data_IF_655985088922
#
_entry.id   IF_655985088922
#
_cell.length_a   1.000
_cell.length_b   1.000
_cell.length_c   1.000
_cell.angle_alpha   90.00
_cell.angle_beta   90.00
_cell.angle_gamma   90.00
#
_symmetry.space_group_name_H-M   'P 1'
#
loop_
_entity.id
_entity.type
_entity.pdbx_description
1 polymer ?
#
# COMPACT_ATOMS: atom_id res chain seq x y z
N UNK A 1 -3.23 16.94 20.98
CA UNK A 1 -4.25 15.85 20.85
C UNK A 1 -5.01 15.78 19.39
N UNK A 2 -5.96 17.03 19.69
CA UNK A 2 -7.20 16.95 18.57
C UNK A 2 -6.33 17.03 17.08
N UNK A 3 -5.48 17.59 16.41
CA UNK A 3 -4.89 17.67 15.50
C UNK A 3 -4.26 16.16 15.19
N UNK A 4 -3.56 14.99 15.95
CA UNK A 4 -3.28 13.66 16.12
C UNK A 4 -4.57 13.14 15.68
N UNK A 5 -5.39 13.08 16.61
CA UNK A 5 -6.56 12.54 16.24
C UNK A 5 -7.39 13.06 14.72
N UNK A 6 -7.21 14.01 14.58
CA UNK A 6 -7.64 14.20 13.10
C UNK A 6 -7.37 14.11 11.93
N UNK A 7 -5.63 13.76 12.33
CA UNK A 7 -4.81 13.23 11.09
C UNK A 7 -5.37 11.72 11.31
N UNK A 8 -5.15 10.47 12.34
CA UNK A 8 -5.56 9.23 12.44
C UNK A 8 -7.40 9.01 11.91
N UNK A 9 -8.26 10.31 12.32
CA UNK A 9 -9.22 9.95 11.51
C UNK A 9 -9.21 10.08 9.40
N UNK A 10 -8.17 10.77 9.41
CA UNK A 10 -8.23 10.97 7.71
C UNK A 10 -7.56 10.13 7.12
N UNK A 11 -6.17 9.46 7.79
CA UNK A 11 -5.79 8.59 7.11
C UNK A 11 -6.27 7.11 7.29
N UNK A 12 -7.09 6.82 8.51
CA UNK A 12 -8.02 5.63 8.55
C UNK A 12 -9.25 5.52 7.99
N UNK A 13 -10.10 6.79 7.44
CA UNK A 13 -11.83 6.77 6.58
C UNK A 13 -11.31 7.45 5.31
N UNK A 14 -10.23 8.04 5.11
CA UNK A 14 -9.54 8.31 3.66
C UNK A 14 -8.35 8.21 2.79
N UNK A 15 -7.60 7.79 3.38
CA UNK A 15 -6.22 7.50 2.46
C UNK A 15 -5.82 6.16 2.54
N UNK A 16 -6.50 5.29 3.67
CA UNK A 16 -6.56 3.76 3.83
C UNK A 16 -7.80 2.93 3.40
N UNK A 17 -8.74 3.70 3.17
CA UNK A 17 -10.02 3.45 2.49
C UNK A 17 -9.80 2.16 1.66
N UNK A 18 -10.53 1.20 1.66
CA UNK A 18 -10.33 0.45 1.22
C UNK A 18 -10.73 0.64 -0.43
N UNK A 19 -10.94 1.74 -1.36
CA UNK A 19 -11.00 1.89 -2.55
C UNK A 19 -10.30 2.56 -2.61
N UNK A 20 -9.62 3.78 -2.01
CA UNK A 20 -8.11 4.26 -2.01
C UNK A 20 -7.39 3.90 -2.39
N UNK A 21 -6.75 2.86 -1.47
CA UNK A 21 -6.12 1.36 -1.75
C UNK A 21 -6.00 0.72 -2.76
N UNK A 22 -7.31 0.08 -3.11
CA UNK A 22 -7.68 -0.36 -4.46
C UNK A 22 -7.20 -0.10 -5.66
N UNK A 23 -7.23 1.36 -5.69
CA UNK A 23 -6.63 2.44 -6.40
C UNK A 23 -5.44 2.71 -6.89
N UNK A 24 -4.97 2.76 -5.71
CA UNK A 24 -3.16 3.16 -5.15
C UNK A 24 -2.76 1.42 -5.64
N UNK A 25 -3.32 0.32 -5.64
CA UNK A 25 -2.32 -1.27 -5.76
C UNK A 25 -2.52 -1.20 -7.30
N UNK A 26 -3.63 -1.08 -7.78
CA UNK A 26 -3.63 -1.00 -9.21
C UNK A 26 -3.09 0.12 -9.99
N UNK A 27 -2.75 1.30 -9.21
CA UNK A 27 -2.14 2.30 -10.38
C UNK A 27 -0.61 1.64 -9.72
N UNK A 28 0.25 1.13 -8.84
CA UNK A 28 1.22 0.47 -8.59
C UNK A 28 1.94 -0.26 -9.50
N UNK A 29 1.33 -1.14 -9.38
CA UNK A 29 0.96 -2.55 -10.47
C UNK A 29 1.13 -2.13 -11.89
N UNK A 30 0.65 -1.10 -12.30
CA UNK A 30 0.35 -0.95 -13.62
C UNK A 30 1.99 0.15 -14.19
N UNK A 31 2.33 0.79 -13.00
CA UNK A 31 3.62 1.40 -13.10
C UNK A 31 4.86 0.02 -12.93
N UNK A 32 4.49 -1.01 -11.88
CA UNK A 32 5.85 -2.01 -11.54
C UNK A 32 5.79 -3.03 -12.99
N UNK A 33 4.84 -2.73 -13.49
CA UNK A 33 4.69 -4.05 -14.81
C UNK A 33 5.08 -3.43 -15.98
N UNK A 34 5.18 -1.98 -16.00
CA UNK A 34 5.86 -1.05 -17.04
C UNK A 34 7.28 -1.21 -17.08
N UNK A 35 7.51 -1.22 -15.73
CA UNK A 35 9.16 -0.59 -15.14
C UNK A 35 9.95 -2.59 -15.62
N UNK A 36 9.32 -3.59 -15.16
CA UNK A 36 10.27 -4.67 -15.81
C UNK A 36 9.45 -5.34 -16.50
N UNK A 37 8.55 -4.97 -17.67
CA UNK A 37 8.55 -5.16 -19.43
C UNK A 37 9.56 -4.34 -19.92
N UNK A 38 9.98 -3.35 -19.49
CA UNK A 38 10.89 -1.95 -20.15
C UNK A 38 10.03 -1.23 -20.75
N UNK A 39 8.61 -1.04 -20.74
CA UNK A 39 8.03 -0.13 -21.36
C UNK A 39 8.25 1.47 -20.67
N UNK A 40 8.74 1.25 -19.48
CA UNK A 40 9.63 2.50 -19.37
C UNK A 40 10.78 2.23 -18.28
N UNK A 41 11.44 3.07 -18.41
CA UNK A 41 12.99 3.23 -17.44
C UNK A 41 12.75 3.57 -16.07
N UNK A 42 13.52 3.34 -15.15
CA UNK A 42 13.36 4.10 -13.61
C UNK A 42 13.09 5.64 -13.71
N UNK A 43 14.17 5.97 -14.73
CA UNK A 43 14.32 7.46 -14.69
C UNK A 43 13.51 8.51 -14.99
N UNK A 44 12.58 7.52 -16.23
CA UNK A 44 11.34 8.30 -16.78
C UNK A 44 10.47 8.40 -15.48
N UNK A 45 10.27 8.07 -14.65
CA UNK A 45 9.28 8.21 -13.37
C UNK A 45 9.31 9.37 -12.54
N UNK A 46 10.26 9.94 -12.83
CA UNK A 46 10.91 11.71 -12.26
C UNK A 46 10.65 12.64 -12.99
N UNK A 47 9.52 13.34 -13.03
CA UNK A 47 9.30 14.33 -13.41
C UNK A 47 7.82 14.79 -14.34
N UNK A 48 6.71 13.82 -14.61
CA UNK A 48 5.63 13.56 -15.25
C UNK A 48 4.70 13.73 -13.88
N UNK A 49 3.71 14.24 -14.17
CA UNK A 49 2.44 14.00 -13.30
C UNK A 49 1.94 12.27 -13.35
N UNK A 50 1.13 12.18 -12.88
CA UNK A 50 0.54 10.97 -12.33
C UNK A 50 -0.42 10.48 -14.00
N UNK A 51 -1.03 11.51 -14.30
CA UNK A 51 -1.74 10.99 -15.57
C UNK A 51 -0.65 11.29 -16.57
N UNK A 52 0.20 12.08 -16.73
CA UNK A 52 1.42 12.24 -18.06
C UNK A 52 1.97 10.32 -18.12
N UNK A 53 2.52 10.62 -16.79
CA UNK A 53 2.99 9.01 -17.23
C UNK A 53 1.65 7.62 -16.98
N UNK A 54 0.89 7.52 -16.79
CA UNK A 54 -0.27 6.94 -17.48
C UNK A 54 -0.78 6.92 -18.83
N UNK A 55 -0.46 8.34 -19.37
CA UNK A 55 -0.30 8.14 -20.63
C UNK A 55 0.57 7.58 -21.34
N UNK A 56 1.64 7.71 -21.47
CA UNK A 56 2.52 7.39 -21.72
C UNK A 56 2.92 5.36 -21.53
N UNK A 57 2.43 5.43 -20.38
CA UNK A 57 2.40 3.84 -20.03
C UNK A 57 1.33 3.39 -20.90
N UNK A 58 0.34 4.26 -21.55
CA UNK A 58 -1.07 3.39 -22.24
C UNK A 58 -0.46 3.38 -23.36
N UNK A 59 0.31 4.23 -24.06
CA UNK A 59 0.94 4.54 -25.57
C UNK A 59 1.72 3.50 -25.87
N UNK A 60 2.91 3.66 -25.33
CA UNK A 60 4.02 2.70 -24.81
C UNK A 60 3.21 0.99 -24.94
N UNK A 61 1.62 1.05 -24.64
CA UNK A 61 1.59 -1.10 -24.20
C UNK A 61 1.04 -1.06 -25.50
N UNK A 62 0.18 0.60 -26.21
CA UNK A 62 -0.90 0.09 -27.43
C UNK A 62 0.72 -0.25 -28.23
N UNK A 63 1.61 0.07 -28.58
CA UNK A 63 2.38 0.20 -29.67
C UNK A 63 3.45 -0.97 -29.12
N UNK A 64 3.51 -1.52 -27.91
CA UNK A 64 4.69 -3.05 -27.71
C UNK A 64 3.42 -4.33 -27.96
N UNK A 65 4.11 -5.22 -28.30
CA UNK A 65 3.60 -6.99 -28.26
C UNK A 65 4.06 -7.28 -26.53
N UNK A 66 3.04 -8.46 -26.57
CA UNK A 66 3.35 -9.43 -25.52
C UNK A 66 2.41 -9.09 -24.27
N UNK A 67 2.46 -10.32 -23.23
CA UNK A 67 1.34 -10.02 -22.47
C UNK A 67 1.20 -9.09 -21.20
N UNK A 68 2.57 -8.60 -20.73
CA UNK A 68 2.63 -7.69 -20.06
C UNK A 68 2.08 -5.97 -20.76
N UNK A 69 2.28 -5.94 -21.74
CA UNK A 69 1.59 -4.86 -22.76
C UNK A 69 0.30 -5.22 -23.25
N UNK A 70 -0.20 -5.93 -23.23
CA UNK A 70 -1.91 -6.52 -23.50
C UNK A 70 -2.19 -6.57 -21.98
N UNK A 71 -1.72 -7.31 -20.68
CA UNK A 71 -2.34 -6.33 -19.17
C UNK A 71 -2.47 -4.81 -19.00
N UNK A 72 -1.50 -4.54 -19.46
CA UNK A 72 -1.59 -2.94 -19.12
C UNK A 72 -2.74 -2.82 -19.57
N UNK A 73 -2.33 -2.52 -21.51
CA UNK A 73 -2.76 -1.81 -21.97
C UNK A 73 -5.16 -1.91 -22.41
N UNK A 74 -4.99 -3.34 -22.33
CA UNK A 74 -6.43 -3.63 -22.69
C UNK A 74 -7.13 -3.88 -21.29
N UNK A 75 -6.33 -4.33 -19.81
CA UNK A 75 -7.23 -4.54 -18.35
C UNK A 75 -7.10 -3.45 -17.54
N UNK A 76 -5.70 -3.56 -17.29
CA UNK A 76 -5.74 -2.36 -16.01
C UNK A 76 -5.85 -1.35 -15.79
N UNK A 77 -5.15 -0.46 -17.06
CA UNK A 77 -5.48 0.83 -17.23
C UNK A 77 -6.75 1.33 -17.54
N UNK A 78 -7.63 0.64 -18.60
CA UNK A 78 -8.78 0.70 -18.71
C UNK A 78 -10.17 0.81 -17.29
N UNK A 79 -9.44 -0.25 -16.66
CA UNK A 79 -10.19 -0.66 -15.42
C UNK A 79 -9.89 0.54 -14.70
N UNK A 80 -8.36 1.18 -14.31
CA UNK A 80 -8.04 2.17 -13.31
C UNK A 80 -9.21 3.64 -13.95
N UNK A 81 -9.19 3.62 -15.03
CA UNK A 81 -9.40 4.97 -15.40
C UNK A 81 -11.37 4.92 -15.72
N UNK A 82 -11.82 3.70 -16.16
CA UNK A 82 -13.01 4.03 -15.58
C UNK A 82 -13.62 2.93 -13.84
N UNK A 83 -12.69 3.59 -13.00
CA UNK A 83 -13.09 3.08 -11.52
C UNK A 83 -13.50 1.58 -11.69
N UNK A 84 -13.34 0.78 -12.32
CA UNK A 84 -13.22 -0.72 -12.16
C UNK A 84 -12.67 -1.32 -11.40
N UNK A 85 -12.28 -0.91 -10.10
CA UNK A 85 -11.28 -1.32 -9.10
C UNK A 85 -11.30 -2.67 -8.78
N UNK A 86 -10.12 -3.18 -8.24
CA UNK A 86 -9.82 -4.45 -7.79
C UNK A 86 -10.75 -4.52 -6.31
N UNK A 87 -11.69 -5.82 -6.42
CA UNK A 87 -12.13 -6.03 -5.08
C UNK A 87 -11.51 -6.20 -3.64
N UNK A 88 -11.86 -6.23 -2.70
CA UNK A 88 -11.40 -6.70 -1.70
C UNK A 88 -11.80 -8.24 -1.09
N UNK A 89 -10.77 -8.61 -1.62
CA UNK A 89 -11.22 -10.37 -1.30
C UNK A 89 -11.13 -10.89 0.26
N UNK A 90 -10.23 -9.95 0.98
CA UNK A 90 -9.51 -10.42 2.57
C UNK A 90 -9.07 -9.16 3.16
N UNK A 91 -9.31 -9.07 4.52
CA UNK A 91 -8.93 -7.53 5.62
C UNK A 91 -8.59 -8.44 6.47
N UNK A 92 -7.08 -8.12 7.38
CA UNK A 92 -6.84 -8.48 8.49
C UNK A 92 -5.95 -7.43 9.48
N UNK A 93 -7.05 -7.19 10.20
CA UNK A 93 -6.60 -5.80 11.38
C UNK A 93 -5.43 -6.25 12.06
N UNK A 94 -4.59 -5.19 12.65
CA UNK A 94 -4.25 -5.38 13.96
C UNK A 94 -4.63 -6.79 14.90
N UNK A 95 -5.19 -7.10 15.15
CA UNK A 95 -6.02 -7.90 16.42
C UNK A 95 -5.75 -9.05 15.74
N UNK A 96 -5.95 -9.13 14.39
CA UNK A 96 -6.12 -10.81 13.43
C UNK A 96 -4.38 -10.97 13.17
N UNK A 97 -3.56 -10.20 13.41
CA UNK A 97 -2.10 -10.38 13.37
C UNK A 97 -1.35 -10.50 14.57
N UNK A 98 -2.35 -10.33 15.79
CA UNK A 98 -1.43 -10.17 17.44
C UNK A 98 -0.55 -11.33 17.06
N UNK A 99 0.41 -11.10 18.09
CA UNK A 99 1.14 -12.20 18.50
C UNK A 99 2.40 -13.00 17.03
N UNK A 100 2.06 -12.60 16.09
CA UNK A 100 2.66 -12.71 14.64
C UNK A 100 3.13 -11.68 14.03
N UNK A 101 4.64 -12.11 13.57
CA UNK A 101 5.35 -11.25 12.88
C UNK A 101 5.60 -11.58 11.51
N UNK A 102 4.93 -10.59 10.81
CA UNK A 102 4.53 -10.19 9.52
C UNK A 102 5.52 -10.46 8.53
N UNK A 103 6.24 -10.79 7.38
CA UNK A 103 7.47 -11.00 6.95
C UNK A 103 7.44 -9.51 5.95
N UNK A 104 8.92 -9.21 6.01
CA UNK A 104 9.08 -7.91 5.62
C UNK A 104 8.98 -7.53 3.97
N UNK A 105 8.88 -8.71 3.14
CA UNK A 105 8.50 -8.80 1.85
C UNK A 105 6.93 -8.51 1.65
N UNK A 106 5.85 -8.84 2.77
CA UNK A 106 4.80 -8.30 2.59
C UNK A 106 4.65 -6.29 1.87
N UNK A 107 5.88 -5.59 2.50
CA UNK A 107 5.47 -4.48 2.74
C UNK A 107 6.31 -3.68 1.48
N UNK A 108 7.10 -4.14 0.84
CA UNK A 108 8.15 -4.08 -0.60
C UNK A 108 7.75 -4.63 -1.11
N UNK A 109 7.66 -3.79 -2.20
CA UNK A 109 7.62 -4.32 -3.88
C UNK A 109 8.53 -5.38 -4.21
N UNK A 110 8.84 -6.73 -3.17
CA UNK A 110 9.82 -7.14 -3.66
C UNK A 110 9.13 -8.57 -4.73
N UNK A 111 10.36 -9.39 -5.70
CA UNK A 111 9.78 -10.46 -6.32
C UNK A 111 9.56 -11.57 -5.57
N UNK A 112 9.61 -11.69 -4.62
CA UNK A 112 8.84 -12.55 -3.48
C UNK A 112 7.79 -12.42 -3.61
N UNK A 113 6.84 -11.16 -2.74
CA UNK A 113 5.57 -10.42 -2.76
C UNK A 113 5.10 -11.17 -4.34
N UNK A 114 5.82 -10.68 -5.42
CA UNK A 114 4.99 -11.13 -6.53
C UNK A 114 4.73 -12.25 -6.88
N UNK A 115 5.68 -13.24 -6.17
CA UNK A 115 5.58 -14.88 -6.97
C UNK A 115 4.35 -15.08 -6.21
N UNK A 116 4.15 -14.66 -4.42
CA UNK A 116 3.43 -15.35 -3.91
C UNK A 116 2.19 -14.79 -4.66
N UNK A 117 1.78 -13.66 -4.50
CA UNK A 117 0.20 -13.19 -5.61
C UNK A 117 0.05 -13.78 -6.06
N UNK A 118 1.24 -14.26 -7.44
CA UNK A 118 1.14 -15.32 -8.70
C UNK A 118 0.36 -16.48 -8.10
N UNK A 119 0.97 -16.82 -7.23
CA UNK A 119 0.91 -18.65 -6.44
C UNK A 119 -0.55 -18.19 -6.26
N UNK A 120 -1.43 -17.06 -5.25
CA UNK A 120 -2.15 -17.06 -4.77
C UNK A 120 -3.36 -17.14 -6.21
N UNK A 121 -2.91 -16.06 -7.13
CA UNK A 121 -3.94 -16.00 -8.49
C UNK A 121 -4.32 -17.18 -8.67
N UNK A 122 -3.32 -18.27 -9.14
CA UNK A 122 -3.29 -19.82 -10.11
C UNK A 122 -4.58 -19.97 -8.91
N UNK A 123 -4.35 -20.24 -7.54
CA UNK A 123 -5.28 -20.86 -6.53
C UNK A 123 -6.81 -20.43 -6.62
N UNK A 124 -6.96 -19.64 -6.97
CA UNK A 124 -8.14 -18.79 -7.09
C UNK A 124 -8.42 -18.83 -8.78
N UNK A 125 -8.12 -19.34 -9.58
CA UNK A 125 -8.46 -19.56 -11.09
C UNK A 125 -8.47 -17.83 -11.70
N UNK A 126 -7.15 -17.65 -11.36
CA UNK A 126 -6.93 -15.75 -11.74
C UNK A 126 -6.11 -15.72 -12.16
N UNK A 127 -5.59 -14.76 -13.62
CA UNK A 127 -4.66 -14.89 -14.04
C UNK A 127 -3.27 -14.12 -13.70
N UNK A 128 -2.17 -14.20 -12.97
CA UNK A 128 -1.27 -13.58 -13.07
C UNK A 128 -1.02 -12.41 -12.91
N UNK A 129 -1.08 -11.55 -11.88
CA UNK A 129 -1.37 -10.36 -11.22
C UNK A 129 -2.36 -9.78 -11.20
N UNK A 130 -3.41 -10.49 -10.86
CA UNK A 130 -4.89 -10.14 -10.58
C UNK A 130 -5.25 -10.19 -9.13
N UNK A 131 -4.13 -10.90 -8.49
CA UNK A 131 -3.90 -11.08 -6.46
C UNK A 131 -2.82 -9.91 -5.87
N UNK A 132 -3.43 -8.95 -5.69
CA UNK A 132 -2.41 -7.81 -5.08
C UNK A 132 -2.97 -7.65 -3.33
N UNK A 133 -1.36 -7.96 -2.89
CA UNK A 133 -1.70 -7.95 -1.66
C UNK A 133 -0.82 -6.71 -0.71
N UNK A 134 -1.78 -5.72 0.08
CA UNK A 134 -1.60 -4.25 0.37
C UNK A 134 -1.46 -4.30 1.72
N UNK A 135 -0.44 -3.31 2.13
CA UNK A 135 0.02 -3.18 3.98
C UNK A 135 0.67 -2.28 3.76
N UNK A 136 0.02 -1.11 4.48
CA UNK A 136 0.81 0.19 4.01
C UNK A 136 1.68 0.43 5.47
N UNK A 137 2.75 0.84 4.49
CA UNK A 137 4.36 0.81 5.94
C UNK A 137 4.69 2.07 5.80
N UNK A 138 3.78 3.27 6.03
CA UNK A 138 4.09 4.70 5.87
C UNK A 138 4.38 5.08 7.36
N UNK A 139 5.18 4.76 8.74
CA UNK A 139 5.05 5.02 10.11
C UNK A 139 4.93 6.58 10.15
N UNK A 140 5.88 7.17 9.26
CA UNK A 140 6.06 9.16 8.77
C UNK A 140 4.65 9.52 9.00
N UNK A 141 3.47 9.00 8.42
CA UNK A 141 2.39 9.29 8.19
C UNK A 141 1.66 10.21 9.19
N UNK A 142 1.68 9.77 10.65
CA UNK A 142 1.62 9.99 12.08
C UNK A 142 2.66 10.81 12.90
N UNK A 143 3.59 11.40 12.00
CA UNK A 143 4.49 12.48 12.75
C UNK A 143 4.23 13.84 12.19
N UNK A 144 4.43 14.57 13.34
CA UNK A 144 3.79 15.82 13.61
C UNK A 144 5.22 16.63 12.92
N UNK A 145 5.78 17.39 12.33
CA UNK A 145 6.63 18.64 11.82
C UNK A 145 5.93 19.94 12.03
N UNK A 146 5.58 20.11 13.11
CA UNK A 146 5.05 21.77 13.79
C UNK A 146 6.12 22.84 14.42
N UNK A 147 6.14 23.74 13.51
CA UNK A 147 6.69 24.96 14.40
C UNK A 147 5.27 25.13 15.73
N UNK A 148 6.17 25.66 16.96
CA UNK A 148 5.11 25.87 18.38
C UNK A 148 5.47 26.63 19.12
N UNK A 149 5.13 27.64 18.96
CA UNK A 149 5.65 28.94 19.94
C UNK A 149 4.96 28.62 22.12
N UNK A 150 5.74 28.73 21.81
CA UNK A 150 5.94 28.98 24.29
C UNK A 150 5.71 30.13 24.27
N UNK A 151 4.90 29.94 25.45
CA UNK A 151 4.00 31.11 26.42
C UNK A 151 5.64 32.08 26.37
N UNK A 152 6.62 31.76 26.55
CA UNK A 152 8.15 32.58 26.66
C UNK A 152 8.58 33.19 25.60
N UNK A 153 8.09 33.27 24.57
CA UNK A 153 7.99 33.46 23.32
C UNK A 153 9.06 32.36 22.56
N UNK A 154 9.96 31.34 22.57
CA UNK A 154 10.54 30.57 22.23
C UNK A 154 9.60 29.61 20.75
N UNK A 155 10.39 29.86 19.77
CA UNK A 155 9.83 28.57 18.57
C UNK A 155 10.38 27.63 19.18
N UNK A 156 9.71 26.60 19.31
CA UNK A 156 10.45 24.77 19.24
C UNK A 156 9.91 24.27 18.40
N UNK A 157 10.47 23.37 17.36
CA UNK A 157 10.03 22.42 16.73
C UNK A 157 9.45 20.92 17.11
N UNK A 158 8.45 20.69 17.14
CA UNK A 158 7.55 19.88 17.78
C UNK A 158 7.82 18.46 16.91
N UNK A 159 8.66 17.95 16.91
CA UNK A 159 9.37 16.64 15.88
C UNK A 159 8.89 15.61 16.60
N UNK A 160 9.52 14.74 15.63
CA UNK A 160 9.72 12.57 16.15
C UNK A 160 9.73 12.77 18.00
N UNK A 161 10.40 13.41 18.19
CA UNK A 161 10.83 13.55 19.77
C UNK A 161 9.83 13.69 20.79
N UNK A 162 8.39 14.42 20.00
CA UNK A 162 7.85 15.12 20.94
C UNK A 162 8.06 16.70 21.55
N UNK A 163 7.55 16.88 22.63
CA UNK A 163 7.89 17.83 23.88
C UNK A 163 7.68 17.74 24.99
N UNK A 164 8.85 17.28 25.73
CA UNK A 164 9.53 16.66 26.79
C UNK A 164 8.25 17.13 28.13
N UNK A 165 7.92 16.02 28.92
CA UNK A 165 6.72 16.76 30.01
C UNK A 165 5.48 16.85 29.35
N UNK A 166 5.45 16.84 28.15
CA UNK A 166 3.62 16.97 27.53
C UNK A 166 3.05 16.21 27.19
N UNK A 167 3.38 15.56 26.03
CA UNK A 167 2.92 14.25 25.13
C UNK A 167 4.19 13.44 24.60
N UNK A 168 3.74 12.39 24.69
CA UNK A 168 4.51 11.01 24.36
C UNK A 168 4.10 10.69 23.08
N UNK A 169 4.44 11.94 21.88
CA UNK A 169 4.16 11.71 20.63
C UNK A 169 4.47 10.22 19.62
N UNK A 170 5.67 10.11 20.20
CA UNK A 170 6.12 8.81 19.39
C UNK A 170 5.49 7.12 19.87
N UNK A 171 5.15 7.20 20.81
CA UNK A 171 4.53 6.06 21.34
C UNK A 171 3.12 6.52 21.07
N UNK A 172 2.47 8.08 21.14
CA UNK A 172 0.97 7.89 20.41
C UNK A 172 1.08 7.59 18.88
N UNK A 173 1.89 8.03 18.15
CA UNK A 173 1.86 8.09 16.82
C UNK A 173 2.73 6.09 16.10
N UNK A 174 3.15 5.80 17.03
CA UNK A 174 2.88 4.15 16.43
C UNK A 174 1.53 3.27 17.02
N UNK A 175 1.26 3.64 18.38
CA UNK A 175 0.09 2.71 18.84
C UNK A 175 -1.40 3.43 17.52
N UNK A 176 -1.22 4.48 17.38
CA UNK A 176 -2.39 4.84 15.95
C UNK A 176 -1.98 3.97 14.75
N UNK A 177 -0.71 4.47 14.71
CA UNK A 177 0.01 3.68 13.09
C UNK A 177 -0.44 2.21 13.51
N UNK A 178 0.04 0.92 14.44
CA UNK A 178 -0.54 -0.35 14.49
C UNK A 178 -2.08 -0.64 14.61
N UNK A 179 -3.02 0.36 15.18
CA UNK A 179 -3.71 0.49 15.32
C UNK A 179 -4.80 0.59 13.88
N UNK A 180 -4.49 1.74 13.09
CA UNK A 180 -4.96 1.51 11.61
C UNK A 180 -4.73 0.73 10.73
N UNK A 181 -3.46 0.23 10.91
CA UNK A 181 -2.95 -0.63 9.87
C UNK A 181 -3.95 -2.09 9.62
N UNK A 182 -3.82 -1.82 8.58
CA UNK A 182 -4.91 -3.02 7.63
C UNK A 182 -4.16 -3.66 6.75
N UNK A 183 -3.66 -5.17 6.62
CA UNK A 183 -3.65 -5.45 5.44
C UNK A 183 -4.69 -6.04 4.63
N UNK A 184 -4.49 -5.62 3.34
CA UNK A 184 -5.64 -6.51 2.71
C UNK A 184 -5.31 -7.06 1.38
N UNK A 185 -6.31 -7.73 1.07
CA UNK A 185 -5.92 -8.54 -0.59
C UNK A 185 -7.14 -8.58 -1.29
N UNK A 186 -6.26 -7.85 -1.94
CA UNK A 186 -7.44 -7.53 -3.94
C UNK A 186 -7.52 -8.24 -4.51
N UNK A 187 -8.76 -8.75 -5.74
CA UNK A 187 -8.33 -9.84 -6.56
C UNK A 187 -9.11 -8.72 -8.06
N UNK A 188 -9.32 -8.67 -9.13
CA UNK A 188 -9.92 -8.30 -10.15
C UNK A 188 -11.12 -8.45 -10.15
N UNK A 189 -11.41 -10.12 -9.92
CA UNK A 189 -12.96 -10.63 -10.12
C UNK A 189 -12.90 -10.79 -8.12
N UNK A 190 -14.65 -10.35 -7.71
CA UNK A 190 -14.88 -10.93 -6.62
C UNK A 190 -14.33 -12.49 -6.17
N UNK A 191 -13.71 -12.55 -5.22
CA UNK A 191 -13.25 -13.86 -4.38
C UNK A 191 -13.35 -13.30 -3.35
N UNK A 192 -13.33 -14.46 -2.07
CA UNK A 192 -13.02 -14.62 -1.07
C UNK A 192 -12.42 -15.84 -0.86
N UNK A 193 -11.40 -15.64 0.45
CA UNK A 193 -9.78 -15.91 0.59
C UNK A 193 -9.86 -16.33 2.42
N UNK A 194 -9.91 -17.59 2.53
CA UNK A 194 -9.36 -17.74 4.14
C UNK A 194 -8.52 -16.73 4.84
N UNK A 195 -8.52 -16.16 5.82
CA UNK A 195 -7.90 -15.46 6.83
C UNK A 195 -6.45 -16.56 6.79
N UNK A 196 -6.46 -18.01 7.03
CA UNK A 196 -5.46 -18.90 7.98
C UNK A 196 -4.73 -18.77 6.56
N UNK A 197 -5.17 -18.82 5.01
CA UNK A 197 -3.98 -19.10 4.03
C UNK A 197 -3.34 -17.94 3.51
N UNK A 198 -3.58 -17.21 4.39
CA UNK A 198 -2.82 -15.42 3.80
C UNK A 198 -2.02 -15.60 4.85
N UNK A 199 -2.40 -16.01 6.27
CA UNK A 199 -1.51 -15.74 7.54
C UNK A 199 -0.36 -16.69 7.73
N UNK A 200 -0.79 -17.91 6.95
CA UNK A 200 0.68 -18.69 6.84
C UNK A 200 1.47 -18.36 5.75
N UNK A 201 1.17 -17.85 4.69
CA UNK A 201 2.14 -16.81 4.07
C UNK A 201 2.39 -16.17 4.23
N UNK A 202 2.07 -14.91 4.71
CA UNK A 202 2.72 -13.48 5.40
C UNK A 202 3.68 -13.59 6.55
N UNK A 203 3.31 -14.62 7.11
CA UNK A 203 4.03 -14.37 8.97
C UNK A 203 5.42 -15.62 9.09
N UNK A 204 6.00 -14.58 9.69
CA UNK A 204 7.22 -15.82 10.21
C UNK A 204 6.74 -16.86 11.04
N UNK A 205 7.06 -18.03 11.32
CA UNK A 205 6.57 -18.63 12.39
C UNK A 205 7.55 -18.32 13.47
N UNK A 206 6.78 -18.05 14.60
CA UNK A 206 7.39 -17.54 16.12
C UNK A 206 8.92 -18.68 16.35
N UNK A 207 9.80 -18.17 15.85
CA UNK A 207 10.79 -19.26 16.28
C UNK A 207 11.38 -19.68 17.24
N UNK A 208 11.14 -20.94 17.88
CA UNK A 208 11.79 -21.56 19.38
C UNK A 208 13.32 -20.29 19.06
N UNK A 209 13.69 -19.79 20.01
CA UNK A 209 14.99 -19.18 20.32
C UNK A 209 15.44 -20.73 21.34
#
# INVERSE_FOLDING_TARGET
>A
ESLLFAKYQMFRNVYWHHAVRAATVLYKRIVEEAVDSRLLVSHELVGPTDEELLHEIGRRAHEADGEAAGRIGTRWLPALRQRRLPKRALELTAADLTGRQVEDWVVSGSPRKRAIEDDLALDLDLEPGEVVIDFPAKKAMFQLNVLVERRDGQIQRLGLGGLPGLLDLPRLADNLYTTARVLRVFTFEQRSIPADDIIARITRPTGTT
#
